data_IF_728607359464
#
_entry.id   IF_728607359464
#
_cell.length_a   1.000
_cell.length_b   1.000
_cell.length_c   1.000
_cell.angle_alpha   90.00
_cell.angle_beta   90.00
_cell.angle_gamma   90.00
#
_symmetry.space_group_name_H-M   'P 1'
#
loop_
_entity.id
_entity.type
_entity.pdbx_description
1 polymer ?
#
# COMPACT_ATOMS: atom_id res chain seq x y z
N UNK A 1 -8.36 1.45 -24.38
CA UNK A 1 -7.54 0.55 -22.98
C UNK A 1 -6.77 1.67 -21.84
N UNK A 2 -6.69 1.53 -20.98
CA UNK A 2 -6.42 2.18 -19.72
C UNK A 2 -4.91 2.71 -20.03
N UNK A 3 -4.82 3.69 -19.63
CA UNK A 3 -3.72 4.34 -20.04
C UNK A 3 -2.61 3.74 -18.25
N UNK A 4 -1.46 3.96 -18.52
CA UNK A 4 -0.58 3.57 -17.16
C UNK A 4 -1.01 4.67 -15.51
N UNK A 5 -1.48 5.98 -15.78
CA UNK A 5 -1.91 6.49 -14.81
C UNK A 5 -3.05 6.29 -14.11
N UNK A 6 -4.21 5.52 -15.41
CA UNK A 6 -5.57 4.72 -14.74
C UNK A 6 -5.02 3.03 -14.05
N UNK A 7 -4.20 2.80 -14.88
CA UNK A 7 -3.39 1.32 -14.05
C UNK A 7 -2.83 1.48 -13.12
N UNK A 8 -2.15 2.70 -12.68
CA UNK A 8 -1.65 2.63 -10.98
C UNK A 8 -3.13 3.04 -10.09
N UNK A 9 -4.10 3.93 -10.98
CA UNK A 9 -4.81 4.16 -9.83
C UNK A 9 -6.11 2.99 -9.62
N UNK A 10 -6.07 2.16 -10.42
CA UNK A 10 -6.42 0.78 -10.11
C UNK A 10 -5.73 0.04 -9.33
N UNK A 11 -4.55 0.15 -9.65
CA UNK A 11 -3.62 -0.65 -8.65
C UNK A 11 -4.03 -0.45 -6.73
N UNK A 12 -3.63 0.65 -6.63
CA UNK A 12 -4.04 1.65 -5.53
C UNK A 12 -5.62 1.44 -4.35
N UNK A 13 -6.54 1.40 -5.89
CA UNK A 13 -7.84 0.94 -5.18
C UNK A 13 -7.78 -0.48 -4.38
N UNK A 14 -7.47 -1.36 -6.04
CA UNK A 14 -7.54 -2.75 -5.44
C UNK A 14 -7.17 -3.21 -4.63
N UNK A 15 -5.90 -2.10 -3.90
CA UNK A 15 -4.38 -2.55 -2.70
C UNK A 15 -5.72 -2.40 -1.51
N UNK A 16 -5.91 -1.42 -1.69
CA UNK A 16 -7.18 -0.58 -0.08
C UNK A 16 -8.00 -1.80 -0.09
N UNK A 17 -9.01 -1.92 -0.94
CA UNK A 17 -9.55 -2.98 -0.68
C UNK A 17 -9.43 -4.43 -0.46
N UNK A 18 -8.04 -4.42 -1.09
CA UNK A 18 -7.36 -6.12 -0.29
C UNK A 18 -6.93 -6.02 0.80
N UNK A 19 -6.40 -4.69 1.22
CA UNK A 19 -6.04 -4.76 2.75
C UNK A 19 -6.49 -4.69 3.84
N UNK A 20 -8.37 -3.78 3.69
CA UNK A 20 -9.15 -4.44 4.71
C UNK A 20 -9.76 -5.94 4.52
N UNK A 21 -10.37 -6.29 3.10
CA UNK A 21 -10.43 -7.78 3.24
C UNK A 21 -9.11 -8.46 3.98
N UNK A 22 -8.22 -8.35 4.18
CA UNK A 22 -7.07 -8.94 4.42
C UNK A 22 -6.67 -10.32 3.37
N UNK A 23 -7.01 -9.72 1.98
CA UNK A 23 -6.92 -10.71 0.94
C UNK A 23 -5.55 -10.81 0.04
N UNK A 24 -4.29 -11.49 1.01
CA UNK A 24 -3.60 -11.80 1.01
C UNK A 24 -2.77 -12.24 -0.46
N UNK A 25 -3.76 -12.78 -1.49
CA UNK A 25 -3.86 -13.14 -2.62
C UNK A 25 -3.57 -12.11 -3.24
N UNK A 26 -4.42 -11.55 -3.79
CA UNK A 26 -4.83 -10.24 -4.24
C UNK A 26 -3.35 -9.09 -3.58
N UNK A 27 -3.24 -8.92 -2.58
CA UNK A 27 -2.13 -8.40 -2.49
C UNK A 27 -0.43 -9.24 -2.73
N UNK A 28 -0.74 -10.15 -2.96
CA UNK A 28 0.75 -10.79 -3.76
C UNK A 28 0.59 -10.44 -4.72
N UNK A 29 -0.33 -10.22 -5.47
CA UNK A 29 -0.21 -9.75 -7.03
C UNK A 29 0.48 -8.20 -7.06
N UNK A 30 0.07 -7.46 -5.93
CA UNK A 30 -0.10 -5.95 -5.81
C UNK A 30 1.71 -5.74 -5.41
N UNK A 31 2.20 -6.06 -4.66
CA UNK A 31 3.19 -6.27 -3.71
C UNK A 31 4.12 -6.91 -4.87
N UNK A 32 5.26 -6.05 -4.78
CA UNK A 32 6.65 -7.03 -6.06
C UNK A 32 7.41 -7.52 -4.78
N UNK A 33 8.27 -8.96 -5.53
CA UNK A 33 8.58 -10.02 -4.47
C UNK A 33 9.94 -8.98 -3.60
N UNK A 34 10.04 -7.68 -4.41
CA UNK A 34 11.10 -7.43 -3.87
C UNK A 34 10.89 -5.74 -3.11
N UNK A 35 9.49 -6.28 -2.91
CA UNK A 35 8.25 -4.71 -1.81
C UNK A 35 9.27 -4.51 -0.33
N UNK A 36 9.39 -3.53 -0.31
CA UNK A 36 10.01 -2.99 1.36
C UNK A 36 9.06 -2.13 1.86
N UNK A 37 8.43 -2.24 3.13
CA UNK A 37 7.65 -0.82 3.68
C UNK A 37 8.45 -0.29 4.89
N UNK A 38 8.71 0.91 4.92
CA UNK A 38 9.37 1.36 6.25
C UNK A 38 8.26 2.20 6.91
N UNK A 39 7.96 1.95 7.85
CA UNK A 39 6.40 2.35 8.94
C UNK A 39 6.99 3.71 9.45
N UNK A 40 6.32 4.51 10.38
CA UNK A 40 6.44 5.87 10.54
C UNK A 40 7.25 5.76 12.16
N UNK A 41 7.82 4.26 12.40
CA UNK A 41 8.01 3.96 13.39
C UNK A 41 9.74 3.95 13.16
N UNK A 42 10.22 3.87 11.93
CA UNK A 42 11.17 3.46 11.50
C UNK A 42 11.69 1.53 11.27
N UNK A 43 10.67 1.22 11.45
CA UNK A 43 11.01 -0.15 11.34
C UNK A 43 10.71 -0.43 9.73
N UNK A 44 11.29 -1.64 9.28
CA UNK A 44 11.43 -2.03 7.98
C UNK A 44 10.52 -3.80 7.88
N UNK A 45 9.55 -3.34 7.07
CA UNK A 45 8.97 -5.01 6.41
C UNK A 45 8.99 -5.21 5.23
N UNK A 46 9.25 -6.76 5.12
CA UNK A 46 9.31 -6.76 3.59
C UNK A 46 7.88 -7.41 3.19
N UNK A 47 7.72 -8.02 2.10
CA UNK A 47 6.55 -8.28 1.62
C UNK A 47 5.81 -9.96 1.98
N UNK A 48 6.76 -10.63 2.77
CA UNK A 48 6.42 -11.98 2.87
C UNK A 48 6.10 -11.10 4.68
N UNK A 49 6.52 -10.20 5.91
CA UNK A 49 6.36 -9.90 6.63
C UNK A 49 4.80 -9.04 6.97
N UNK A 50 4.04 -8.03 5.51
CA UNK A 50 3.37 -7.50 5.55
C UNK A 50 2.28 -8.48 4.68
N UNK A 51 1.87 -9.34 4.29
CA UNK A 51 1.33 -10.55 3.90
C UNK A 51 1.23 -11.39 5.63
N UNK A 52 2.11 -11.98 6.55
CA UNK A 52 2.32 -12.93 7.55
C UNK A 52 1.20 -11.70 8.37
N UNK A 53 1.29 -11.09 8.64
CA UNK A 53 0.76 -10.12 10.37
C UNK A 53 -0.44 -9.93 9.36
N UNK A 54 -1.44 -9.64 7.84
CA UNK A 54 -2.32 -9.58 7.76
C UNK A 54 -3.10 -11.39 8.23
N UNK A 55 -2.33 -12.07 7.39
CA UNK A 55 -2.51 -13.15 7.52
C UNK A 55 -3.18 -14.47 8.99
N UNK A 56 -2.53 -13.40 10.08
CA UNK A 56 -2.15 -14.28 11.05
C UNK A 56 -2.97 -13.03 12.07
N UNK A 57 -3.46 -11.86 11.44
CA UNK A 57 -4.04 -11.22 12.28
C UNK A 57 -4.01 -10.35 13.40
N UNK A 58 -2.42 -9.97 13.21
CA UNK A 58 -1.46 -9.11 13.95
C UNK A 58 -1.96 -7.62 14.04
N UNK A 59 -2.49 -7.33 12.47
CA UNK A 59 -2.69 -6.20 12.22
C UNK A 59 -3.84 -6.63 11.24
N UNK A 60 -5.12 -5.41 11.52
CA UNK A 60 -6.17 -5.35 10.35
C UNK A 60 -6.59 -4.64 10.32
N UNK A 61 -6.95 -3.99 9.23
CA UNK A 61 -7.93 -2.66 8.96
C UNK A 61 -8.81 -2.76 8.71
N UNK A 62 -9.54 -2.07 9.28
CA UNK A 62 -11.12 -1.97 9.45
C UNK A 62 -11.77 -1.33 8.45
N UNK A 63 -11.24 -0.30 8.12
CA UNK A 63 -11.22 0.83 6.76
C UNK A 63 -9.99 1.62 6.50
N UNK A 64 -10.52 2.10 5.50
CA UNK A 64 -9.11 2.70 4.65
C UNK A 64 -10.28 3.86 3.46
N UNK A 65 -9.52 5.26 3.95
CA UNK A 65 -10.20 6.62 3.05
C UNK A 65 -8.67 7.30 2.96
N UNK A 66 -8.37 6.74 1.52
CA UNK A 66 -7.53 7.92 0.55
C UNK A 66 -7.63 9.35 0.22
N UNK A 67 -7.42 10.12 0.46
CA UNK A 67 -7.13 11.63 -0.22
C UNK A 67 -6.33 12.17 -0.96
N UNK A 68 -6.50 12.71 -2.14
CA UNK A 68 -5.53 13.50 -2.63
C UNK A 68 -4.11 12.79 -3.23
N UNK A 69 -4.46 11.55 -3.61
CA UNK A 69 -3.84 10.72 -3.83
C UNK A 69 -3.01 11.46 -5.63
N UNK A 70 -1.71 11.21 -5.50
CA UNK A 70 -1.24 12.00 -7.24
C UNK A 70 -0.08 10.74 -7.35
N UNK A 71 -0.27 10.94 -8.91
CA UNK A 71 0.89 9.84 -9.08
C UNK A 71 1.65 11.19 -10.32
N UNK A 72 2.97 10.66 -10.12
CA UNK A 72 3.86 11.62 -11.04
C UNK A 72 4.56 9.80 -11.86
N UNK A 73 4.38 10.07 -12.96
CA UNK A 73 5.51 9.13 -13.85
C UNK A 73 6.76 9.66 -14.29
N UNK A 74 7.63 9.33 -13.87
CA UNK A 74 8.97 9.15 -13.58
C UNK A 74 9.87 8.82 -15.44
N UNK A 75 9.05 7.92 -15.63
CA UNK A 75 9.92 7.20 -16.59
C UNK A 75 8.27 6.03 -17.23
N UNK A 76 8.94 4.80 -18.29
CA UNK A 76 7.90 4.74 -18.89
C UNK A 76 7.55 3.48 -17.91
N UNK A 77 8.48 2.96 -17.03
CA UNK A 77 8.27 1.91 -16.20
C UNK A 77 8.59 2.28 -14.73
N UNK A 78 8.56 3.61 -14.07
CA UNK A 78 8.86 3.72 -12.50
C UNK A 78 7.82 5.07 -12.81
N UNK A 79 7.18 5.30 -11.52
CA UNK A 79 5.91 6.40 -11.02
C UNK A 79 5.76 6.13 -9.41
N UNK A 80 6.24 7.35 -8.97
CA UNK A 80 6.22 7.90 -7.53
C UNK A 80 4.34 8.27 -7.29
N UNK A 81 3.61 7.82 -6.31
CA UNK A 81 1.86 7.44 -6.03
C UNK A 81 2.40 8.37 -4.43
N UNK A 82 1.44 9.14 -4.06
CA UNK A 82 1.57 9.42 -2.81
C UNK A 82 0.42 10.15 -2.51
N UNK A 83 0.27 10.29 -1.48
CA UNK A 83 -1.68 10.89 -0.88
C UNK A 83 -1.32 10.96 0.84
N UNK A 84 -2.49 11.02 1.27
CA UNK A 84 -3.01 11.04 2.73
C UNK A 84 -4.09 9.91 2.79
N UNK A 85 -4.08 9.14 4.17
CA UNK A 85 -5.46 7.99 4.32
C UNK A 85 -5.44 8.73 5.95
N UNK A 86 -6.87 7.78 6.02
CA UNK A 86 -7.17 7.82 7.45
C UNK A 86 -7.40 7.04 7.58
N UNK A 87 -7.30 5.77 8.49
CA UNK A 87 -6.94 4.33 8.62
C UNK A 87 -8.00 3.92 9.99
N UNK A 88 -8.67 3.01 10.15
CA UNK A 88 -9.66 2.43 11.60
C UNK A 88 -8.75 0.85 11.61
N UNK A 89 -7.76 1.27 12.43
CA UNK A 89 -6.78 -0.23 12.60
C UNK A 89 -7.26 -1.15 13.79
N UNK A 90 -6.86 -2.19 13.93
CA UNK A 90 -7.25 -3.04 15.23
C UNK A 90 -6.00 -3.88 15.45
N UNK A 91 -5.18 -3.80 16.45
CA UNK A 91 -3.57 -4.03 16.34
C UNK A 91 -3.29 -4.54 17.90
N UNK A 92 -3.17 -5.68 18.01
CA UNK A 92 -2.51 -5.89 19.48
C UNK A 92 -3.81 -5.81 20.40
N UNK A 93 -5.06 -6.33 20.40
CA UNK A 93 -6.50 -6.09 21.06
C UNK A 93 -7.30 -4.88 20.80
N UNK A 94 -6.21 -3.99 20.03
CA UNK A 94 -6.71 -2.44 20.05
C UNK A 94 -7.62 -1.80 19.22
N UNK A 95 -8.07 -1.14 18.89
CA UNK A 95 -8.89 -0.07 18.11
C UNK A 95 -8.72 1.43 17.92
N UNK A 96 -8.20 1.98 17.35
CA UNK A 96 -7.77 2.75 16.69
C UNK A 96 -7.68 3.63 15.30
N UNK A 97 -7.93 5.07 15.05
CA UNK A 97 -7.83 5.80 14.04
C UNK A 97 -6.46 6.07 13.96
N UNK A 98 -5.98 6.01 12.75
CA UNK A 98 -4.16 6.68 12.48
C UNK A 98 -4.75 7.33 11.24
N UNK A 99 -3.81 8.28 11.03
CA UNK A 99 -3.39 8.95 9.93
C UNK A 99 -2.23 8.97 9.17
N UNK A 100 -1.79 8.85 7.97
CA UNK A 100 -0.71 8.78 7.04
C UNK A 100 -0.70 9.40 6.49
N UNK A 101 0.92 10.01 6.00
CA UNK A 101 0.79 10.80 4.67
C UNK A 101 1.82 9.39 3.94
N UNK A 102 1.68 9.41 2.57
CA UNK A 102 2.77 7.80 2.28
C UNK A 102 3.35 8.86 0.85
N UNK A 103 3.97 7.73 0.28
CA UNK A 103 5.12 7.66 -0.84
C UNK A 103 5.71 6.07 -0.79
N UNK A 104 4.83 5.93 -2.20
CA UNK A 104 5.05 4.61 -3.18
C UNK A 104 5.85 4.89 -4.08
N UNK A 105 6.32 3.56 -4.27
CA UNK A 105 7.23 3.59 -5.55
C UNK A 105 6.67 1.95 -5.95
N UNK A 106 6.42 2.69 -7.55
CA UNK A 106 5.67 1.26 -7.92
C UNK A 106 6.44 1.42 -10.04
N UNK A 107 6.20 0.08 -10.02
CA UNK A 107 7.32 -0.13 -11.21
C UNK A 107 6.64 -1.12 -12.38
N UNK A 108 7.03 -0.73 -13.47
CA UNK A 108 5.96 -1.81 -14.47
C UNK A 108 7.16 -3.00 -15.03
N UNK A 109 6.91 -4.23 -14.83
CA UNK A 109 7.34 -5.19 -14.79
C UNK A 109 7.17 -6.15 -16.06
N UNK A 110 7.50 -7.10 -16.73
CA UNK A 110 6.37 -7.78 -17.50
C UNK A 110 5.51 -7.41 -17.81
N UNK A 111 5.21 -5.72 -18.41
CA UNK A 111 3.83 -5.42 -19.06
C UNK A 111 3.15 -5.05 -17.46
N UNK A 112 3.18 -5.33 -16.36
CA UNK A 112 2.40 -5.62 -15.31
C UNK A 112 2.57 -4.30 -13.84
N UNK A 113 2.28 -3.20 -13.52
CA UNK A 113 2.38 -2.45 -12.48
C UNK A 113 2.62 -3.10 -11.16
N UNK A 114 3.32 -3.17 -10.26
CA UNK A 114 3.42 -3.27 -8.45
C UNK A 114 4.16 -2.19 -7.91
N UNK A 115 3.74 -2.34 -7.05
CA UNK A 115 4.09 -1.62 -5.95
C UNK A 115 5.63 -2.28 -4.98
N UNK A 116 6.87 -1.42 -5.20
CA UNK A 116 7.87 -2.16 -5.10
C UNK A 116 8.59 -1.77 -3.55
N UNK A 117 8.05 0.14 -3.10
CA UNK A 117 8.44 0.49 -2.22
C UNK A 117 7.62 1.59 -1.12
N UNK A 118 7.13 1.53 -0.40
CA UNK A 118 6.57 2.12 0.56
C UNK A 118 7.17 3.07 2.31
N UNK A 119 7.06 3.95 1.98
CA UNK A 119 7.30 4.81 3.12
C UNK A 119 5.93 5.44 3.87
N UNK A 120 6.03 5.48 5.13
CA UNK A 120 4.91 6.21 5.99
C UNK A 120 5.35 7.34 6.60
N UNK A 121 4.53 7.94 6.77
CA UNK A 121 4.73 9.11 8.29
C UNK A 121 3.24 9.25 8.56
N UNK A 122 3.55 9.22 9.83
CA UNK A 122 2.31 9.72 10.75
C UNK A 122 1.81 10.93 10.66
N UNK A 123 0.49 11.48 9.63
CA UNK A 123 -0.38 12.36 11.08
C UNK A 123 -0.34 13.10 12.20
N UNK A 124 -0.20 14.21 12.22
CA UNK A 124 -0.49 14.63 13.62
C UNK A 124 -1.64 15.44 13.84
#
# INVERSE_FOLDING_TARGET
MANDEQQILKLFEDGDRALVAADVSELSRIFADDYLQYDETGDVFTKQDVLNNLKTGVIRYLSMSSTGRRIRLLSQDVAIVHGSEEDDVEQGGRRFPVGYIYMDVVVKRDGRWQIVGSQLAKRV
#
